data_IF_058212789179
#
_entry.id   IF_058212789179
#
_cell.length_a   1.000
_cell.length_b   1.000
_cell.length_c   1.000
_cell.angle_alpha   90.00
_cell.angle_beta   90.00
_cell.angle_gamma   90.00
#
_symmetry.space_group_name_H-M   'P 1'
#
loop_
_entity.id
_entity.type
_entity.pdbx_description
1 polymer ?
#
# COMPACT_ATOMS: atom_id res chain seq x y z
N UNK A 1 -7.89 10.18 -11.81
CA UNK A 1 -6.76 9.31 -11.98
C UNK A 1 -7.18 8.58 -12.76
N UNK A 2 -6.34 7.85 -13.80
CA UNK A 2 -6.57 6.15 -14.44
C UNK A 2 -5.25 5.59 -13.56
N UNK A 3 -5.35 4.46 -13.87
CA UNK A 3 -4.04 3.36 -13.28
C UNK A 3 -3.07 3.47 -13.82
N UNK A 4 -1.97 3.55 -13.35
CA UNK A 4 -0.54 4.06 -13.65
C UNK A 4 -0.53 5.09 -13.87
N UNK A 5 -1.21 5.85 -13.46
CA UNK A 5 -0.85 7.74 -13.62
C UNK A 5 0.11 7.98 -12.18
N UNK A 6 1.24 8.99 -11.84
CA UNK A 6 1.60 9.41 -11.15
C UNK A 6 1.05 9.75 -9.66
N UNK A 7 0.80 8.79 -8.53
CA UNK A 7 0.20 9.62 -7.32
C UNK A 7 0.44 10.95 -6.81
N UNK A 8 1.29 11.36 -6.42
CA UNK A 8 1.89 12.64 -6.48
C UNK A 8 1.89 13.87 -7.55
N UNK A 9 2.10 13.15 -8.88
CA UNK A 9 1.43 14.64 -9.76
C UNK A 9 0.22 14.77 -9.52
N UNK A 10 -0.83 13.68 -9.33
CA UNK A 10 -2.07 14.14 -9.22
C UNK A 10 -2.71 14.80 -7.94
N UNK A 11 -1.91 14.56 -6.60
CA UNK A 11 -2.43 15.07 -5.21
C UNK A 11 -1.49 16.74 -5.47
N UNK A 12 -0.22 16.63 -6.05
CA UNK A 12 -0.04 17.89 -6.67
C UNK A 12 -0.97 18.97 -7.57
N UNK A 13 -1.17 18.26 -8.75
CA UNK A 13 -2.37 19.25 -8.85
C UNK A 13 -3.52 19.35 -8.04
N UNK A 14 -4.26 18.47 -7.33
CA UNK A 14 -5.34 19.03 -6.96
C UNK A 14 -4.94 20.12 -6.01
N UNK A 15 -3.70 20.18 -4.97
CA UNK A 15 -3.87 21.37 -3.92
C UNK A 15 -3.56 22.36 -4.92
N UNK A 16 -3.08 22.43 -6.01
CA UNK A 16 -3.15 23.69 -7.47
C UNK A 16 -4.53 24.13 -7.30
N UNK A 17 -5.52 23.27 -7.67
CA UNK A 17 -6.59 23.53 -7.88
C UNK A 17 -7.26 23.82 -6.45
N UNK A 18 -7.63 23.45 -5.37
CA UNK A 18 -7.88 24.07 -4.37
C UNK A 18 -7.26 25.53 -4.03
N UNK A 19 -5.71 25.99 -3.92
CA UNK A 19 -5.42 27.35 -4.40
C UNK A 19 -6.09 28.01 -5.15
N UNK A 20 -6.42 28.02 -5.80
CA UNK A 20 -6.87 28.56 -7.06
C UNK A 20 -8.24 28.63 -6.61
N UNK A 21 -9.22 27.92 -6.10
CA UNK A 21 -10.38 27.93 -5.71
C UNK A 21 -10.46 29.52 -4.44
N UNK A 22 -9.42 29.03 -3.52
CA UNK A 22 -8.99 30.08 -2.50
C UNK A 22 -8.88 31.27 -3.25
N UNK A 23 -8.18 31.43 -4.12
CA UNK A 23 -7.92 32.51 -4.82
C UNK A 23 -9.53 33.13 -5.69
N UNK A 24 -10.12 32.49 -5.99
CA UNK A 24 -11.15 32.63 -6.20
C UNK A 24 -12.75 33.29 -5.66
N UNK A 25 -12.18 33.10 -3.95
CA UNK A 25 -12.97 33.75 -3.06
C UNK A 25 -13.95 32.40 -2.84
N UNK A 26 -13.70 31.21 -2.92
CA UNK A 26 -14.56 29.70 -2.82
C UNK A 26 -13.71 28.79 -2.24
N UNK A 27 -13.33 29.07 -0.75
CA UNK A 27 -12.28 28.27 -0.14
C UNK A 27 -13.61 26.74 0.57
N UNK A 28 -12.51 26.19 0.03
CA UNK A 28 -13.15 24.39 0.27
C UNK A 28 -12.63 24.08 2.18
N UNK A 29 -13.50 23.49 2.78
CA UNK A 29 -13.79 23.10 3.86
C UNK A 29 -12.43 21.64 3.46
N UNK A 30 -11.53 21.57 4.97
CA UNK A 30 -10.56 20.44 4.79
C UNK A 30 -11.39 19.26 4.96
N UNK A 31 -12.27 18.97 5.31
CA UNK A 31 -13.27 17.60 5.13
C UNK A 31 -13.43 17.07 3.55
N UNK A 32 -14.06 18.68 3.18
CA UNK A 32 -14.51 18.43 1.66
C UNK A 32 -13.16 17.95 0.86
N UNK A 33 -11.96 18.43 0.90
CA UNK A 33 -10.80 18.60 0.19
C UNK A 33 -10.74 17.04 0.08
N UNK A 34 -10.83 16.68 1.60
CA UNK A 34 -10.37 15.41 1.50
C UNK A 34 -10.95 14.50 1.01
N UNK A 35 -12.44 14.48 1.40
CA UNK A 35 -13.97 13.43 0.68
C UNK A 35 -13.48 13.56 -1.29
N UNK A 36 -12.87 14.68 -1.87
CA UNK A 36 -12.92 14.80 -2.93
C UNK A 36 -11.35 14.30 -3.81
N UNK A 37 -10.78 14.74 -2.53
CA UNK A 37 -9.82 13.46 -2.82
C UNK A 37 -9.31 12.44 -3.40
N UNK A 38 -10.07 11.55 -2.22
CA UNK A 38 -9.94 10.15 -2.00
C UNK A 38 -11.18 10.14 -3.17
N UNK A 39 -12.19 10.41 -3.59
CA UNK A 39 -13.47 9.92 -4.75
C UNK A 39 -12.25 10.40 -6.28
N UNK A 40 -10.98 10.68 -5.83
CA UNK A 40 -10.72 11.39 -7.39
C UNK A 40 -9.32 10.34 -7.51
N UNK A 41 -8.92 9.35 -6.84
CA UNK A 41 -7.95 8.17 -6.72
C UNK A 41 -8.93 7.19 -7.38
N UNK A 42 -7.87 6.54 -8.45
CA UNK A 42 -8.18 5.47 -9.11
C UNK A 42 -8.51 4.35 -8.24
N UNK A 43 -9.09 3.09 -8.67
CA UNK A 43 -9.82 2.02 -8.35
C UNK A 43 -8.80 1.17 -7.54
N UNK A 44 -7.66 1.28 -8.35
CA UNK A 44 -6.49 0.58 -6.93
C UNK A 44 -6.07 0.86 -6.20
N UNK A 45 -6.68 1.84 -5.56
CA UNK A 45 -6.69 2.59 -4.33
C UNK A 45 -7.86 2.22 -3.37
N UNK A 46 -8.88 1.33 -3.94
CA UNK A 46 -10.01 1.56 -3.44
C UNK A 46 -10.23 1.18 -1.96
N UNK A 47 -9.11 0.07 -1.78
CA UNK A 47 -8.53 -1.03 -0.69
C UNK A 47 -8.52 0.06 0.78
N UNK A 48 -7.23 1.26 0.44
CA UNK A 48 -6.72 2.56 0.64
C UNK A 48 -7.81 3.44 1.06
N UNK A 49 -8.70 4.15 0.29
CA UNK A 49 -9.86 4.78 0.31
C UNK A 49 -10.87 4.01 1.53
N UNK A 50 -10.84 3.17 1.19
CA UNK A 50 -12.15 2.35 2.47
C UNK A 50 -11.52 2.52 3.99
N UNK A 51 -9.93 2.11 3.43
CA UNK A 51 -9.33 1.90 4.91
C UNK A 51 -8.99 2.93 5.73
N UNK A 52 -9.45 4.40 4.94
CA UNK A 52 -9.36 5.79 5.44
C UNK A 52 -10.23 6.18 5.47
N UNK A 53 -11.28 5.76 4.76
CA UNK A 53 -12.90 6.51 5.27
C UNK A 53 -13.58 5.68 6.64
N UNK A 54 -12.91 4.42 6.96
CA UNK A 54 -13.47 3.86 7.81
C UNK A 54 -12.49 3.52 8.81
N UNK A 55 -11.65 3.73 9.22
CA UNK A 55 -10.37 3.51 9.99
C UNK A 55 -9.69 3.99 10.93
N UNK A 56 -10.67 5.53 10.64
CA UNK A 56 -10.39 6.90 11.72
C UNK A 56 -11.18 7.94 11.66
N UNK A 57 -11.97 8.45 13.03
CA UNK A 57 -12.90 8.78 13.61
C UNK A 57 -12.57 10.25 12.58
N UNK A 58 -11.76 10.57 12.64
CA UNK A 58 -11.05 12.11 12.45
C UNK A 58 -9.94 11.74 11.37
N UNK A 59 -9.89 12.53 10.54
CA UNK A 59 -8.94 12.44 9.49
C UNK A 59 -8.95 13.85 8.70
N UNK A 60 -7.02 14.17 8.67
CA UNK A 60 -6.36 15.15 8.08
C UNK A 60 -6.51 15.47 6.94
N UNK A 61 -6.14 16.62 6.11
CA UNK A 61 -5.45 16.34 4.89
C UNK A 61 -4.45 15.63 4.79
N UNK A 62 -3.09 16.12 6.16
CA UNK A 62 -2.03 15.64 5.97
C UNK A 62 -1.97 13.78 6.21
N UNK A 63 -2.83 13.46 6.95
CA UNK A 63 -3.12 12.04 7.43
C UNK A 63 -3.22 11.14 5.90
N UNK A 64 -4.16 12.01 5.41
CA UNK A 64 -4.72 11.49 3.76
C UNK A 64 -3.32 11.35 2.97
N UNK A 65 -2.83 12.14 3.12
CA UNK A 65 -1.31 12.94 2.35
C UNK A 65 -0.24 11.66 2.31
N UNK A 66 0.28 11.65 3.62
CA UNK A 66 1.19 11.01 3.96
C UNK A 66 1.24 9.22 4.24
N UNK A 67 -0.41 8.96 3.96
CA UNK A 67 -0.75 7.18 3.90
C UNK A 67 -0.81 7.05 2.52
N UNK A 68 -1.36 7.79 1.27
CA UNK A 68 -1.01 7.85 0.36
C UNK A 68 0.03 7.67 -0.51
N UNK A 69 1.09 8.37 -0.03
CA UNK A 69 2.78 8.65 -0.27
C UNK A 69 3.44 7.70 0.12
N UNK A 70 2.72 6.82 1.25
CA UNK A 70 3.33 6.32 2.18
C UNK A 70 3.22 4.41 1.29
N UNK A 71 2.21 4.23 0.70
CA UNK A 71 1.59 3.58 -0.15
C UNK A 71 1.44 3.25 -1.66
N UNK A 72 1.99 4.54 -1.93
CA UNK A 72 2.95 4.60 -3.26
C UNK A 72 4.33 4.34 -3.23
N UNK A 73 4.98 5.06 -2.23
CA UNK A 73 6.49 4.44 -1.83
C UNK A 73 6.56 2.84 -1.94
N UNK A 74 5.96 1.76 -1.36
CA UNK A 74 5.65 0.71 -1.12
C UNK A 74 5.48 -0.44 -2.26
N UNK A 75 4.62 0.31 -3.18
CA UNK A 75 4.34 0.04 -4.84
C UNK A 75 5.56 -0.31 -5.26
N UNK A 76 6.70 0.80 -5.05
CA UNK A 76 7.52 0.87 -5.71
C UNK A 76 8.47 -0.42 -4.69
N UNK A 77 8.78 -0.63 -4.10
CA UNK A 77 9.38 -1.49 -2.92
C UNK A 77 8.98 -3.06 -3.13
N UNK A 78 7.44 -3.06 -3.25
CA UNK A 78 6.95 -4.77 -3.86
C UNK A 78 7.39 -4.78 -5.16
N UNK A 79 7.45 -4.38 -6.40
CA UNK A 79 7.89 -4.64 -7.62
C UNK A 79 9.45 -4.98 -7.54
N UNK A 80 10.86 -4.19 -6.32
CA UNK A 80 11.63 -4.86 -6.11
C UNK A 80 11.65 -6.49 -5.43
N UNK A 81 10.62 -6.58 -4.47
CA UNK A 81 10.66 -7.79 -3.88
C UNK A 81 10.00 -9.00 -4.58
N UNK A 82 9.03 -8.56 -5.64
CA UNK A 82 8.51 -9.38 -6.48
C UNK A 82 9.36 -9.89 -7.03
N UNK A 83 10.59 -8.71 -7.62
CA UNK A 83 11.59 -9.26 -8.89
C UNK A 83 12.35 -10.23 -7.94
N UNK A 84 12.70 -9.76 -6.72
CA UNK A 84 13.69 -11.04 -5.95
C UNK A 84 13.36 -12.09 -5.22
N UNK A 85 11.44 -12.33 -5.08
CA UNK A 85 11.17 -13.50 -4.61
C UNK A 85 10.85 -14.57 -5.78
N UNK A 86 10.84 -14.05 -7.08
CA UNK A 86 11.06 -14.89 -8.72
C UNK A 86 11.91 -15.43 -9.09
N UNK A 87 13.45 -14.87 -8.10
CA UNK A 87 14.37 -16.20 -8.54
C UNK A 87 15.20 -16.49 -6.98
N UNK A 88 13.76 -17.05 -6.35
CA UNK A 88 14.47 -17.90 -5.17
C UNK A 88 13.38 -19.21 -5.37
N UNK A 89 12.94 -19.72 -6.56
CA UNK A 89 12.60 -21.11 -6.69
C UNK A 89 13.33 -22.33 -7.99
N UNK A 90 14.47 -22.23 -7.73
CA UNK A 90 15.04 -23.63 -8.17
C UNK A 90 16.70 -24.22 -7.22
N UNK A 91 16.07 -25.07 -6.74
CA UNK A 91 16.99 -25.64 -6.23
C UNK A 91 18.04 -25.50 -4.95
N UNK A 92 17.80 -25.96 -3.99
CA UNK A 92 18.61 -26.20 -2.61
C UNK A 92 17.86 -26.14 -1.42
N UNK A 93 17.03 -27.44 -0.80
CA UNK A 93 16.92 -27.64 0.25
C UNK A 93 17.57 -28.90 0.86
N UNK A 94 19.08 -28.60 1.50
CA UNK A 94 19.60 -29.43 2.67
C UNK A 94 18.71 -28.92 3.38
N UNK A 95 18.19 -30.23 4.17
CA UNK A 95 17.63 -29.57 5.75
C UNK A 95 18.80 -30.78 6.27
N UNK A 96 19.37 -30.38 7.25
CA UNK A 96 20.05 -31.13 8.27
C UNK A 96 19.54 -31.67 9.93
N UNK A 97 19.12 -32.94 9.82
CA UNK A 97 19.50 -33.47 11.39
C UNK A 97 18.51 -32.87 12.21
N UNK A 98 17.14 -33.74 12.68
CA UNK A 98 16.82 -33.98 13.92
C UNK A 98 16.28 -35.13 14.33
N UNK A 99 16.59 -35.88 15.18
CA UNK A 99 16.08 -37.43 15.26
C UNK A 99 17.04 -38.83 15.92
N UNK A 100 16.94 -38.53 16.83
CA UNK A 100 17.85 -39.35 18.13
C UNK A 100 16.85 -40.11 18.35
N UNK A 101 16.66 -41.44 17.86
CA UNK A 101 16.02 -42.53 18.30
C UNK A 101 16.58 -44.03 18.21
N UNK A 102 16.97 -44.59 19.13
CA UNK A 102 17.48 -46.24 19.46
C UNK A 102 16.82 -47.18 19.27
N UNK A 103 17.06 -47.79 18.35
CA UNK A 103 16.13 -48.82 17.77
C UNK A 103 16.74 -50.15 18.16
N UNK A 104 16.37 -50.68 19.58
CA UNK A 104 16.33 -51.81 20.33
C UNK A 104 15.77 -52.78 19.48
N UNK A 105 15.92 -53.71 18.50
CA UNK A 105 15.80 -55.36 18.82
C UNK A 105 14.63 -56.06 18.26
N UNK A 106 14.43 -56.48 17.47
CA UNK A 106 13.83 -58.06 17.78
C UNK A 106 12.54 -58.53 16.71
N UNK A 107 12.88 -59.47 15.92
CA UNK A 107 11.84 -60.33 15.27
C UNK A 107 10.88 -60.11 13.99
N UNK A 108 10.86 -60.78 13.31
CA UNK A 108 10.89 -62.60 12.96
C UNK A 108 10.34 -63.05 11.14
N UNK A 109 11.52 -63.27 10.50
CA UNK A 109 11.56 -64.15 9.03
C UNK A 109 12.40 -64.89 9.25
#
# INVERSE_FOLDING_TARGET
MKDGDDLLVHIQKFTSLCEIMVLGNQPMNDEDKDFMLLRSLSNYLEHLVQTLMYGKDQLSFDDVYSTLFSEDSKKMVGKTKAASIALIDERGKTHDKFGNGKAKGRLKG
#
